data_IF_546628495835
#
_entry.id   IF_546628495835
#
_cell.length_a   1.000
_cell.length_b   1.000
_cell.length_c   1.000
_cell.angle_alpha   90.00
_cell.angle_beta   90.00
_cell.angle_gamma   90.00
#
_symmetry.space_group_name_H-M   'P 1'
#
loop_
_entity.id
_entity.type
_entity.pdbx_description
1 polymer ?
#
# COMPACT_ATOMS: atom_id res chain seq x y z
N UNK A 1 -11.74 -71.24 -44.00
CA UNK A 1 -11.66 -71.85 -42.33
C UNK A 1 -10.95 -70.90 -41.70
N UNK A 2 -11.30 -70.68 -40.29
CA UNK A 2 -10.91 -70.03 -39.40
C UNK A 2 -8.90 -70.05 -39.01
N UNK A 3 -9.10 -68.80 -37.49
CA UNK A 3 -8.07 -68.96 -36.75
C UNK A 3 -6.84 -67.80 -37.19
N UNK A 4 -6.59 -66.91 -36.40
CA UNK A 4 -5.77 -66.25 -35.41
C UNK A 4 -5.58 -65.04 -35.14
N UNK A 5 -6.18 -64.68 -34.17
CA UNK A 5 -5.94 -63.23 -33.46
C UNK A 5 -4.97 -63.49 -32.70
N UNK A 6 -4.24 -62.02 -32.82
CA UNK A 6 -2.88 -62.11 -31.59
C UNK A 6 -3.44 -61.63 -30.50
N UNK A 7 -3.27 -61.88 -29.07
CA UNK A 7 -3.81 -60.84 -28.26
C UNK A 7 -2.26 -59.97 -27.84
N UNK A 8 -2.76 -58.75 -27.71
CA UNK A 8 -1.71 -57.55 -27.36
C UNK A 8 -1.78 -57.82 -26.04
N UNK A 9 0.12 -57.71 -25.56
CA UNK A 9 0.23 -57.67 -24.08
C UNK A 9 -0.17 -56.12 -23.37
N UNK A 10 -1.22 -56.09 -22.48
CA UNK A 10 -1.75 -54.93 -21.80
C UNK A 10 -0.15 -54.29 -20.93
N UNK A 11 0.39 -53.98 -20.99
CA UNK A 11 1.65 -52.83 -20.55
C UNK A 11 0.98 -52.26 -18.99
N UNK A 12 1.31 -52.65 -17.87
CA UNK A 12 0.81 -52.25 -16.66
C UNK A 12 1.92 -51.25 -16.43
N UNK A 13 2.01 -49.95 -17.34
CA UNK A 13 3.11 -49.20 -16.44
C UNK A 13 2.41 -47.73 -16.99
N UNK A 14 1.00 -47.74 -15.89
CA UNK A 14 0.25 -46.60 -16.31
C UNK A 14 -0.15 -45.41 -14.97
N UNK A 15 0.66 -45.62 -13.94
CA UNK A 15 0.17 -44.61 -12.54
C UNK A 15 1.54 -44.06 -11.94
N UNK A 16 2.82 -44.42 -12.63
CA UNK A 16 4.03 -43.55 -11.33
C UNK A 16 4.16 -42.34 -12.21
N UNK A 17 3.78 -41.67 -13.43
CA UNK A 17 4.14 -40.33 -14.17
C UNK A 17 3.19 -39.08 -13.76
N UNK A 18 1.82 -39.69 -12.91
CA UNK A 18 1.01 -38.74 -12.54
C UNK A 18 1.31 -38.01 -11.70
N UNK A 19 1.54 -38.55 -10.38
CA UNK A 19 1.31 -38.22 -9.37
C UNK A 19 2.97 -37.21 -9.21
N UNK A 20 4.12 -37.63 -9.50
CA UNK A 20 5.18 -36.43 -9.72
C UNK A 20 5.07 -35.45 -10.26
N UNK A 21 4.01 -35.72 -11.49
CA UNK A 21 4.08 -34.57 -12.28
C UNK A 21 3.15 -33.33 -11.09
N UNK A 22 2.37 -33.73 -10.89
CA UNK A 22 1.25 -33.38 -9.68
C UNK A 22 1.98 -32.23 -8.73
N UNK A 23 2.95 -33.29 -7.91
CA UNK A 23 4.12 -32.59 -6.44
C UNK A 23 4.60 -31.70 -7.23
N UNK A 24 5.58 -31.66 -8.43
CA UNK A 24 6.31 -30.52 -9.06
C UNK A 24 5.23 -29.48 -9.58
N UNK A 25 3.77 -29.49 -9.71
CA UNK A 25 3.75 -28.46 -9.87
C UNK A 25 2.96 -27.70 -8.73
N UNK A 26 2.76 -28.58 -7.58
CA UNK A 26 2.05 -27.68 -6.82
C UNK A 26 3.03 -27.17 -5.74
N UNK A 27 4.51 -27.55 -5.72
CA UNK A 27 6.08 -26.69 -5.24
C UNK A 27 6.22 -25.38 -6.65
N UNK A 28 6.23 -25.39 -7.44
CA UNK A 28 6.38 -24.16 -8.57
C UNK A 28 5.11 -23.49 -8.33
N UNK A 29 3.88 -23.46 -7.99
CA UNK A 29 3.00 -22.83 -7.48
C UNK A 29 3.08 -22.16 -6.38
N UNK A 30 3.90 -22.66 -5.10
CA UNK A 30 3.62 -21.95 -3.84
C UNK A 30 5.20 -21.56 -3.77
N UNK A 31 6.10 -21.48 -5.09
CA UNK A 31 7.07 -20.46 -4.72
C UNK A 31 6.86 -19.70 -5.79
N UNK A 32 5.62 -19.10 -6.76
CA UNK A 32 5.50 -18.50 -7.45
C UNK A 32 4.78 -17.65 -6.39
N UNK A 33 3.56 -17.75 -5.59
CA UNK A 33 2.85 -17.12 -4.76
C UNK A 33 3.61 -16.29 -3.64
N UNK A 34 4.70 -16.81 -3.41
CA UNK A 34 5.54 -16.49 -2.39
C UNK A 34 6.44 -14.93 -2.94
N UNK A 35 7.10 -15.44 -4.17
CA UNK A 35 7.85 -14.76 -4.95
C UNK A 35 6.69 -12.84 -5.22
N UNK A 36 5.58 -13.30 -6.00
CA UNK A 36 4.76 -12.46 -6.10
C UNK A 36 4.30 -11.68 -4.68
N UNK A 37 3.90 -11.91 -4.13
CA UNK A 37 3.84 -11.58 -2.29
C UNK A 37 4.74 -10.89 -2.28
N UNK A 38 6.16 -11.15 -2.07
CA UNK A 38 7.43 -10.45 -1.28
C UNK A 38 7.85 -9.52 -2.35
N UNK A 39 7.72 -9.76 -3.90
CA UNK A 39 7.94 -8.51 -4.90
C UNK A 39 6.96 -7.47 -4.77
N UNK A 40 5.72 -7.31 -4.12
CA UNK A 40 4.51 -6.38 -3.96
C UNK A 40 4.94 -5.54 -2.98
N UNK A 41 5.60 -6.62 -2.13
CA UNK A 41 6.13 -5.71 -0.49
C UNK A 41 7.34 -5.17 -0.75
N UNK A 42 8.52 -5.57 -1.07
CA UNK A 42 9.67 -4.55 -1.52
C UNK A 42 9.36 -3.37 -2.39
N UNK A 43 8.16 -3.50 -3.23
CA UNK A 43 7.95 -2.31 -4.55
C UNK A 43 7.15 -1.57 -3.61
N UNK A 44 6.34 -1.67 -3.00
CA UNK A 44 5.94 -1.13 -1.88
C UNK A 44 6.33 -0.38 -0.75
N UNK A 45 7.31 -1.29 0.39
CA UNK A 45 8.52 -0.54 1.57
C UNK A 45 9.01 0.18 0.47
N UNK A 46 9.78 0.36 -0.85
CA UNK A 46 10.50 1.13 -1.48
C UNK A 46 10.24 2.58 -2.26
N UNK A 47 8.85 2.12 -2.37
CA UNK A 47 7.73 3.34 -2.71
C UNK A 47 7.64 4.52 -1.68
N UNK A 48 7.66 4.01 -0.23
CA UNK A 48 7.20 4.55 0.82
C UNK A 48 8.78 4.94 1.49
N UNK A 49 9.92 4.23 1.06
CA UNK A 49 11.46 5.01 1.51
C UNK A 49 11.55 6.55 0.98
N UNK A 50 10.76 6.55 -0.21
CA UNK A 50 11.38 7.92 -0.93
C UNK A 50 9.96 8.68 -0.67
N UNK A 51 9.32 8.77 -0.09
CA UNK A 51 8.08 9.44 0.34
C UNK A 51 8.77 10.73 2.07
N UNK A 52 8.59 11.64 1.74
CA UNK A 52 8.84 12.76 3.41
C UNK A 52 7.92 13.58 3.41
N UNK A 53 7.92 14.24 4.76
CA UNK A 53 6.94 14.70 5.36
C UNK A 53 8.16 15.87 5.86
N UNK A 54 7.49 16.88 5.63
CA UNK A 54 9.11 18.61 6.15
C UNK A 54 7.78 19.40 6.56
N UNK A 55 8.12 20.37 7.52
CA UNK A 55 6.93 21.35 7.66
C UNK A 55 8.12 22.91 7.52
N UNK A 56 7.21 23.69 7.33
CA UNK A 56 7.08 25.09 7.54
C UNK A 56 6.51 25.99 8.35
N UNK A 57 6.63 26.24 9.85
CA UNK A 57 6.01 27.24 10.86
C UNK A 57 5.85 28.71 10.58
N UNK A 58 5.27 28.88 10.87
CA UNK A 58 4.91 30.46 10.68
C UNK A 58 3.93 30.94 11.90
N UNK A 59 4.32 30.27 13.64
CA UNK A 59 4.05 30.49 15.08
C UNK A 59 2.82 29.67 15.00
N UNK A 60 1.85 30.03 15.19
CA UNK A 60 -0.05 29.35 15.28
C UNK A 60 -0.45 28.52 13.99
N UNK A 61 0.46 28.58 13.01
CA UNK A 61 -0.21 28.23 11.69
C UNK A 61 1.30 28.35 10.95
N UNK A 62 0.98 27.24 9.75
CA UNK A 62 1.90 26.84 8.80
C UNK A 62 1.60 26.17 7.55
N UNK A 63 2.69 25.16 7.26
CA UNK A 63 2.64 24.01 5.85
C UNK A 63 3.22 22.92 6.55
N UNK A 64 2.39 22.01 5.97
CA UNK A 64 2.97 20.33 6.27
C UNK A 64 3.21 20.29 5.03
N UNK A 65 4.35 19.52 4.40
CA UNK A 65 4.80 19.67 3.05
C UNK A 65 5.30 17.92 3.04
N UNK A 66 4.18 17.60 1.74
CA UNK A 66 4.71 15.82 1.44
C UNK A 66 4.85 16.18 -0.12
N UNK A 67 6.52 15.68 0.27
CA UNK A 67 7.58 15.50 -1.00
C UNK A 67 7.60 13.49 -1.55
N UNK A 68 7.14 13.24 -3.06
CA UNK A 68 7.86 12.18 -3.52
C UNK A 68 8.45 12.38 -5.14
N UNK A 69 8.72 10.96 -5.53
CA UNK A 69 9.24 10.89 -6.31
C UNK A 69 8.42 11.61 -7.48
N UNK A 70 6.77 11.28 -7.39
CA UNK A 70 6.16 11.80 -8.33
C UNK A 70 5.51 13.17 -8.26
N UNK A 71 5.29 13.59 -7.38
CA UNK A 71 4.81 15.10 -6.73
C UNK A 71 5.42 15.67 -5.16
N UNK A 72 5.12 16.85 -4.95
CA UNK A 72 5.51 17.80 -4.16
C UNK A 72 3.95 18.73 -3.73
N UNK A 73 3.83 18.80 -2.81
CA UNK A 73 2.31 19.23 -2.85
C UNK A 73 2.53 19.71 -0.65
N UNK A 74 1.74 21.22 -0.70
CA UNK A 74 1.73 21.63 0.69
C UNK A 74 0.45 21.54 1.06
N UNK A 75 0.02 21.10 2.00
CA UNK A 75 -1.39 21.43 3.08
C UNK A 75 -1.00 22.71 4.11
N UNK A 76 -1.87 22.96 4.70
CA UNK A 76 -1.84 24.57 5.22
C UNK A 76 -2.18 23.73 7.00
N UNK A 77 -1.81 24.00 7.84
CA UNK A 77 -2.34 24.13 9.14
C UNK A 77 -2.72 25.38 10.18
N UNK A 78 -3.18 24.60 10.86
CA UNK A 78 -3.23 26.17 12.13
C UNK A 78 -3.66 25.19 13.52
N UNK A 79 -2.70 25.45 14.68
CA UNK A 79 -3.29 24.96 15.82
C UNK A 79 -4.31 25.08 15.98
N UNK A 80 -5.24 23.81 16.29
CA UNK A 80 -6.33 23.59 17.24
C UNK A 80 -6.59 24.31 18.48
N UNK A 81 -7.86 23.75 18.92
CA UNK A 81 -8.38 23.66 20.35
C UNK A 81 -9.33 22.41 21.03
N UNK A 82 -8.83 22.90 22.31
CA UNK A 82 -9.32 21.61 23.41
C UNK A 82 -8.17 20.58 23.46
N UNK A 83 -8.55 19.30 22.74
CA UNK A 83 -7.94 18.22 22.89
C UNK A 83 -7.04 18.06 21.40
N UNK A 84 -7.14 18.88 20.61
CA UNK A 84 -6.74 19.10 19.21
C UNK A 84 -5.99 19.62 19.19
N UNK A 85 -4.35 19.05 18.85
CA UNK A 85 -3.02 19.73 18.67
C UNK A 85 -3.47 21.03 17.57
N UNK A 86 -3.26 20.10 16.36
CA UNK A 86 -3.01 20.84 14.70
C UNK A 86 -4.44 20.14 14.29
N UNK A 87 -4.61 21.36 13.29
CA UNK A 87 -5.81 20.71 12.13
C UNK A 87 -5.38 21.31 10.88
N UNK A 88 -4.91 20.19 10.13
CA UNK A 88 -4.54 20.12 8.67
C UNK A 88 -5.44 20.28 7.18
N UNK A 89 -5.79 21.17 6.90
CA UNK A 89 -6.40 21.80 5.38
C UNK A 89 -6.15 20.68 4.64
N UNK A 90 -7.20 19.48 4.50
CA UNK A 90 -7.17 18.63 2.92
C UNK A 90 -7.89 18.58 1.90
N UNK A 91 -7.19 18.64 0.87
CA UNK A 91 -8.46 18.86 -0.36
C UNK A 91 -9.06 17.43 -0.26
N UNK A 92 -10.81 18.27 -0.49
CA UNK A 92 -11.72 16.99 -0.88
C UNK A 92 -11.65 16.42 -2.26
N UNK A 93 -11.99 15.07 -2.30
CA UNK A 93 -12.04 13.86 -3.69
C UNK A 93 -11.66 15.21 -4.79
N UNK A 94 -12.85 15.86 -4.67
CA UNK A 94 -13.04 16.28 -5.99
C UNK A 94 -11.67 17.62 -6.51
N UNK A 95 -11.17 17.91 -5.59
CA UNK A 95 -10.27 19.05 -5.43
C UNK A 95 -8.74 18.38 -5.76
N UNK A 96 -8.57 16.96 -5.79
CA UNK A 96 -7.46 16.35 -5.19
C UNK A 96 -6.64 16.49 -6.26
N UNK A 97 -6.80 15.57 -7.32
CA UNK A 97 -6.14 15.93 -8.14
C UNK A 97 -5.50 17.23 -9.06
N UNK A 98 -6.34 18.44 -9.38
CA UNK A 98 -5.99 19.43 -9.35
C UNK A 98 -5.20 20.16 -8.22
N UNK A 99 -4.98 20.09 -7.19
CA UNK A 99 -4.24 20.31 -6.02
C UNK A 99 -2.66 19.69 -5.44
N UNK A 100 -2.85 18.55 -5.84
CA UNK A 100 -1.61 17.69 -6.00
C UNK A 100 -1.21 16.53 -6.61
N UNK A 101 -2.22 17.16 -8.35
CA UNK A 101 -1.51 16.11 -9.36
C UNK A 101 -1.39 14.13 -9.12
N UNK A 102 -2.06 14.08 -8.05
CA UNK A 102 -2.33 12.62 -8.09
C UNK A 102 -3.43 11.94 -7.94
N UNK A 103 -3.98 10.94 -8.56
CA UNK A 103 -5.18 10.16 -8.72
C UNK A 103 -5.43 9.97 -7.55
N UNK A 104 -7.28 9.97 -7.28
CA UNK A 104 -8.26 10.51 -6.29
C UNK A 104 -8.15 9.10 -5.05
N UNK A 105 -8.22 8.19 -5.95
CA UNK A 105 -7.62 6.46 -5.24
C UNK A 105 -6.75 6.37 -4.64
N UNK A 106 -5.72 7.39 -4.72
CA UNK A 106 -4.08 7.48 -4.06
C UNK A 106 -4.41 7.98 -2.33
N UNK A 107 -5.41 9.32 -2.47
CA UNK A 107 -5.61 10.86 -1.68
C UNK A 107 -6.06 9.58 0.18
N UNK A 108 -6.56 8.59 0.28
CA UNK A 108 -6.54 7.72 1.56
C UNK A 108 -5.04 7.19 2.08
N UNK A 109 -4.54 6.75 0.73
CA UNK A 109 -3.42 6.20 1.04
C UNK A 109 -2.15 7.02 1.60
N UNK A 110 -2.00 8.27 0.94
CA UNK A 110 -1.28 9.20 1.06
C UNK A 110 -1.41 10.30 2.17
N UNK A 111 -2.61 10.49 2.76
CA UNK A 111 -3.57 11.25 3.70
C UNK A 111 -3.39 10.34 4.96
N UNK A 112 -3.16 8.95 5.02
CA UNK A 112 -2.97 8.02 5.96
C UNK A 112 -1.59 8.27 6.39
N UNK A 113 -0.34 8.18 5.39
CA UNK A 113 1.06 8.60 5.77
C UNK A 113 0.94 9.48 6.19
N UNK A 114 0.79 10.65 5.56
CA UNK A 114 1.11 12.12 5.98
C UNK A 114 0.56 12.01 7.80
N UNK A 115 -0.70 11.77 7.96
CA UNK A 115 -1.26 11.56 9.64
C UNK A 115 -0.25 10.76 10.38
N UNK A 116 0.26 10.03 10.13
CA UNK A 116 0.96 8.92 11.02
C UNK A 116 2.41 9.53 10.96
N UNK A 117 2.99 10.34 9.50
CA UNK A 117 4.23 10.81 10.07
C UNK A 117 4.34 12.11 11.04
N UNK A 118 3.15 12.98 10.64
CA UNK A 118 3.21 14.17 11.51
C UNK A 118 3.00 13.88 12.77
N UNK A 119 1.77 12.83 13.25
CA UNK A 119 2.05 12.12 14.45
C UNK A 119 3.02 11.65 15.16
N UNK A 120 3.99 11.27 14.34
CA UNK A 120 5.42 10.54 14.62
C UNK A 120 6.48 11.76 14.89
N UNK A 121 6.59 12.18 14.10
CA UNK A 121 7.08 13.93 14.12
C UNK A 121 6.89 14.62 15.28
N UNK A 122 5.72 15.01 15.65
CA UNK A 122 5.12 16.26 16.20
C UNK A 122 4.43 16.07 17.64
N UNK A 123 4.17 14.73 17.85
CA UNK A 123 3.51 14.02 19.28
C UNK A 123 4.45 13.48 19.70
N UNK A 124 4.13 12.84 20.88
CA UNK A 124 4.56 11.81 21.98
C UNK A 124 3.54 10.61 22.18
N UNK A 125 3.34 10.36 20.98
CA UNK A 125 2.39 9.04 21.46
C UNK A 125 0.81 9.45 20.71
N UNK A 126 0.57 10.54 20.05
CA UNK A 126 -0.97 10.86 19.86
C UNK A 126 -1.21 9.82 18.57
N UNK A 127 -2.37 10.52 17.93
CA UNK A 127 -3.36 9.99 17.37
C UNK A 127 -4.04 10.96 16.03
N UNK A 128 -4.08 10.50 14.72
CA UNK A 128 -4.98 11.50 13.69
C UNK A 128 -6.03 11.08 13.21
N UNK A 129 -7.46 11.88 12.89
CA UNK A 129 -8.43 11.65 12.27
C UNK A 129 -8.90 12.19 11.41
N UNK A 130 -9.55 11.86 9.93
CA UNK A 130 -9.74 12.62 8.75
C UNK A 130 -11.32 12.71 8.81
N UNK A 131 -11.52 14.02 9.12
CA UNK A 131 -12.99 14.25 8.62
C UNK A 131 -13.21 15.46 7.92
N UNK A 132 -14.15 14.86 6.81
CA UNK A 132 -14.16 16.06 5.58
C UNK A 132 -12.65 16.46 4.83
N UNK A 133 -12.69 17.86 5.35
CA UNK A 133 -11.51 18.48 4.78
C UNK A 133 -10.63 18.66 5.69
N UNK A 134 -10.65 18.05 6.98
CA UNK A 134 -9.32 18.15 8.17
C UNK A 134 -9.05 17.13 8.23
N UNK A 135 -7.68 17.17 8.62
CA UNK A 135 -7.30 15.83 9.53
C UNK A 135 -6.40 16.62 10.75
N UNK A 136 -7.05 16.42 11.87
CA UNK A 136 -7.03 16.54 13.20
C UNK A 136 -6.02 15.73 14.02
N UNK A 137 -5.15 15.88 14.61
CA UNK A 137 -3.94 16.00 14.99
C UNK A 137 -4.45 15.79 16.55
N UNK A 138 -4.20 14.84 17.24
CA UNK A 138 -4.69 14.76 18.63
C UNK A 138 -3.27 14.23 19.86
N UNK A 139 -3.21 14.85 20.62
CA UNK A 139 -2.29 14.57 21.46
C UNK A 139 -2.54 13.40 22.71
N UNK A 140 -1.65 12.96 22.91
CA UNK A 140 -1.76 11.53 24.19
C UNK A 140 -2.36 12.44 25.59
#
# INVERSE_FOLDING_TARGET
MPIFNPISPISVVGFARSILARIKSLQKQGATFEKSSNESKIRQANKNSSQKVTYASNGRSGKVIYESPETTFALYYEFGGGDVVACIDVPNPQNWEKHTGLPVERREEILNFIGQRVVQDQTSGGSFKIEGNWMNIYAR
#
